data_IF_110619124502
#
_entry.id   IF_110619124502
#
_cell.length_a   1.000
_cell.length_b   1.000
_cell.length_c   1.000
_cell.angle_alpha   90.00
_cell.angle_beta   90.00
_cell.angle_gamma   90.00
#
_symmetry.space_group_name_H-M   'P 1'
#
loop_
_entity.id
_entity.type
_entity.pdbx_description
1 polymer ?
#
# COMPACT_ATOMS: atom_id res chain seq x y z
N UNK A 1 -15.07 -27.00 -13.31
CA UNK A 1 -16.47 -27.05 -13.51
C UNK A 1 -16.38 -27.76 -11.67
N UNK A 2 -15.82 -29.06 -11.41
CA UNK A 2 -15.79 -29.75 -10.51
C UNK A 2 -15.71 -29.06 -9.00
N UNK A 3 -14.55 -27.96 -9.33
CA UNK A 3 -14.13 -27.13 -7.83
C UNK A 3 -14.93 -25.95 -7.77
N UNK A 4 -15.45 -25.34 -8.88
CA UNK A 4 -15.90 -24.05 -8.76
C UNK A 4 -17.71 -23.61 -8.87
N UNK A 5 -17.68 -25.22 -9.62
CA UNK A 5 -19.34 -24.95 -10.48
C UNK A 5 -19.80 -24.10 -11.99
N UNK A 6 -20.45 -24.43 -12.51
CA UNK A 6 -20.87 -23.95 -13.52
C UNK A 6 -21.18 -22.14 -14.06
N UNK A 7 -21.77 -21.94 -12.81
CA UNK A 7 -22.44 -20.52 -12.28
C UNK A 7 -21.40 -19.73 -12.55
N UNK A 8 -19.77 -20.24 -11.42
CA UNK A 8 -18.58 -19.46 -11.38
C UNK A 8 -17.66 -19.91 -12.06
N UNK A 9 -17.65 -20.29 -13.35
CA UNK A 9 -17.14 -20.48 -14.41
C UNK A 9 -17.63 -20.23 -15.76
N UNK A 10 -16.55 -18.90 -16.32
CA UNK A 10 -16.78 -18.43 -17.87
C UNK A 10 -15.57 -18.55 -18.46
N UNK A 11 -16.08 -18.80 -20.13
CA UNK A 11 -15.02 -18.51 -20.88
C UNK A 11 -15.08 -17.22 -21.08
N UNK A 12 -13.48 -16.66 -20.82
CA UNK A 12 -13.12 -15.24 -21.52
C UNK A 12 -12.83 -15.42 -23.02
N UNK A 13 -12.78 -14.05 -23.71
CA UNK A 13 -13.08 -14.29 -25.24
C UNK A 13 -12.37 -12.93 -25.42
N UNK A 14 -10.98 -12.32 -25.90
CA UNK A 14 -10.08 -11.51 -25.98
C UNK A 14 -9.90 -11.62 -27.03
N UNK A 15 -9.86 -10.04 -27.71
CA UNK A 15 -9.06 -9.68 -29.32
C UNK A 15 -8.36 -8.66 -28.78
N UNK A 16 -6.76 -9.11 -28.75
CA UNK A 16 -5.81 -8.32 -28.42
C UNK A 16 -5.15 -7.90 -30.04
N UNK A 17 -6.06 -8.32 -31.30
CA UNK A 17 -5.80 -7.94 -32.38
C UNK A 17 -5.08 -8.49 -32.87
N UNK A 18 -4.28 -9.78 -32.98
CA UNK A 18 -3.38 -11.21 -33.51
C UNK A 18 -4.32 -11.43 -34.73
N UNK A 19 -3.63 -12.65 -35.52
CA UNK A 19 -4.11 -12.54 -36.85
C UNK A 19 -5.13 -14.00 -36.39
N UNK A 20 -5.09 -14.54 -35.64
CA UNK A 20 -6.11 -15.58 -35.02
C UNK A 20 -6.93 -15.86 -34.15
N UNK A 21 -7.07 -14.05 -33.69
CA UNK A 21 -7.73 -14.03 -32.40
C UNK A 21 -9.03 -14.55 -32.67
N UNK A 22 -9.54 -13.98 -34.21
CA UNK A 22 -11.19 -14.71 -34.13
C UNK A 22 -11.11 -16.09 -34.12
N UNK A 23 -11.01 -17.01 -35.32
CA UNK A 23 -10.87 -18.09 -34.93
C UNK A 23 -10.51 -19.21 -33.13
N UNK A 24 -9.86 -18.67 -32.70
CA UNK A 24 -9.56 -18.83 -31.12
C UNK A 24 -11.11 -18.29 -30.18
N UNK A 25 -11.71 -17.12 -30.75
CA UNK A 25 -12.72 -16.66 -29.89
C UNK A 25 -14.02 -17.62 -30.31
N UNK A 26 -13.77 -18.08 -31.95
CA UNK A 26 -15.07 -18.80 -31.91
C UNK A 26 -15.01 -20.18 -31.92
N UNK A 27 -13.71 -20.76 -31.86
CA UNK A 27 -13.15 -22.70 -31.19
C UNK A 27 -13.68 -22.25 -29.78
N UNK A 28 -13.34 -21.05 -28.77
CA UNK A 28 -14.03 -21.08 -27.23
C UNK A 28 -15.16 -20.86 -27.36
N UNK A 29 -15.52 -20.09 -27.55
CA UNK A 29 -17.08 -19.88 -27.93
C UNK A 29 -18.05 -21.08 -28.19
N UNK A 30 -17.66 -21.99 -29.00
CA UNK A 30 -18.09 -23.16 -29.02
C UNK A 30 -17.85 -23.76 -27.93
N UNK A 31 -17.48 -24.00 -27.15
CA UNK A 31 -17.11 -25.13 -25.34
C UNK A 31 -18.30 -24.42 -24.76
N UNK A 32 -18.73 -23.39 -24.59
CA UNK A 32 -19.01 -22.66 -24.05
C UNK A 32 -20.70 -23.31 -24.07
N UNK A 33 -21.56 -23.70 -24.61
CA UNK A 33 -22.52 -24.91 -25.38
C UNK A 33 -22.22 -26.24 -24.36
N UNK A 34 -21.29 -26.68 -24.55
CA UNK A 34 -20.38 -28.08 -24.28
C UNK A 34 -20.69 -28.51 -22.57
N UNK A 35 -19.91 -27.44 -22.10
CA UNK A 35 -19.97 -27.47 -20.99
C UNK A 35 -20.81 -26.80 -19.94
N UNK A 36 -22.13 -25.93 -20.38
CA UNK A 36 -22.93 -25.13 -19.47
C UNK A 36 -22.17 -24.36 -19.26
N UNK A 37 -21.65 -23.43 -19.42
CA UNK A 37 -20.55 -22.24 -18.80
C UNK A 37 -21.06 -21.05 -19.94
N UNK A 38 -21.23 -20.10 -19.04
CA UNK A 38 -20.92 -18.82 -19.78
C UNK A 38 -19.90 -18.12 -20.16
N UNK A 39 -19.89 -17.57 -21.24
CA UNK A 39 -18.66 -16.38 -22.26
C UNK A 39 -19.10 -14.78 -21.61
N UNK A 40 -18.02 -14.55 -21.03
CA UNK A 40 -17.49 -13.11 -20.75
C UNK A 40 -16.65 -12.28 -21.91
N UNK A 41 -16.91 -11.35 -22.39
CA UNK A 41 -16.11 -10.73 -23.27
C UNK A 41 -14.83 -9.78 -22.36
N UNK A 42 -13.63 -9.75 -22.63
CA UNK A 42 -12.98 -8.62 -21.54
C UNK A 42 -11.97 -8.22 -23.06
N UNK A 43 -11.28 -6.60 -22.76
CA UNK A 43 -10.40 -6.31 -23.48
C UNK A 43 -9.00 -6.27 -23.40
N UNK A 44 -8.83 -7.29 -22.31
CA UNK A 44 -7.43 -7.48 -21.56
C UNK A 44 -6.92 -5.86 -21.40
N UNK A 45 -7.71 -5.20 -21.21
CA UNK A 45 -6.69 -3.71 -21.20
C UNK A 45 -5.30 -3.38 -20.06
N UNK A 46 -4.57 -3.12 -20.96
CA UNK A 46 -3.09 -2.30 -20.49
C UNK A 46 -2.69 -0.95 -20.33
N UNK A 47 -3.81 -0.25 -20.81
CA UNK A 47 -3.87 1.24 -21.20
C UNK A 47 -5.19 1.85 -20.88
N UNK A 48 -5.14 3.17 -20.67
CA UNK A 48 -6.68 3.86 -20.63
C UNK A 48 -6.50 4.28 -21.85
N UNK A 49 -5.98 4.84 -22.54
CA UNK A 49 -6.33 5.51 -24.45
C UNK A 49 -5.34 5.06 -25.24
N UNK A 50 -5.95 4.58 -26.86
CA UNK A 50 -5.21 5.02 -27.60
C UNK A 50 -3.91 5.52 -27.91
N UNK A 51 -3.37 6.73 -27.66
CA UNK A 51 -2.67 7.57 -27.16
C UNK A 51 -1.26 6.99 -25.97
N UNK A 52 -1.68 6.27 -25.29
CA UNK A 52 -0.65 5.74 -24.52
C UNK A 52 -0.12 3.99 -24.95
N UNK A 53 -0.39 3.51 -26.15
CA UNK A 53 -0.37 2.90 -26.56
C UNK A 53 1.55 2.55 -27.08
N UNK A 54 2.13 3.50 -27.54
CA UNK A 54 3.26 3.54 -27.82
C UNK A 54 4.15 3.52 -26.14
N UNK A 55 3.53 4.01 -24.59
CA UNK A 55 4.14 4.06 -23.72
C UNK A 55 4.05 2.76 -23.31
N UNK A 56 2.85 1.87 -22.99
CA UNK A 56 2.63 0.77 -22.91
C UNK A 56 3.42 -0.58 -23.47
N UNK A 57 3.71 -0.50 -24.59
CA UNK A 57 4.97 -0.69 -25.32
C UNK A 57 6.29 -0.78 -24.86
N UNK A 58 6.95 0.48 -24.82
CA UNK A 58 7.94 0.58 -24.21
C UNK A 58 8.38 0.28 -23.11
N UNK A 59 7.18 0.29 -21.96
CA UNK A 59 7.14 -0.67 -20.69
C UNK A 59 7.17 -1.85 -20.53
N UNK A 60 6.52 -2.44 -21.74
CA UNK A 60 6.55 -3.70 -21.88
C UNK A 60 7.74 -4.22 -22.55
N UNK A 61 8.38 -3.74 -23.36
CA UNK A 61 10.03 -3.92 -23.56
C UNK A 61 11.23 -3.86 -22.88
N UNK A 62 11.16 -2.93 -21.54
CA UNK A 62 11.95 -2.59 -20.67
C UNK A 62 12.06 -4.01 -19.13
N UNK A 63 11.08 -4.49 -19.27
CA UNK A 63 10.99 -6.02 -18.67
C UNK A 63 11.70 -7.08 -18.72
N UNK A 64 11.66 -7.56 -20.01
CA UNK A 64 12.58 -8.43 -20.52
C UNK A 64 13.99 -7.97 -21.02
N UNK A 65 14.19 -7.17 -20.69
CA UNK A 65 15.68 -6.19 -21.25
C UNK A 65 16.00 -6.00 -22.76
N UNK A 66 14.55 -6.86 -23.57
CA UNK A 66 14.76 -6.67 -24.93
C UNK A 66 14.19 -4.75 -25.66
N UNK A 67 15.05 -4.02 -26.64
CA UNK A 67 14.73 -3.22 -27.43
C UNK A 67 13.21 -3.18 -27.86
N UNK A 68 12.03 -2.17 -28.06
CA UNK A 68 11.24 -2.02 -28.58
C UNK A 68 11.30 -2.82 -30.32
N UNK A 69 12.50 -2.47 -31.05
CA UNK A 69 12.27 -3.21 -31.65
C UNK A 69 12.75 -4.33 -32.32
N UNK A 70 12.60 -5.69 -31.08
CA UNK A 70 12.40 -6.77 -31.08
C UNK A 70 10.82 -7.62 -30.31
N UNK A 71 10.11 -7.13 -31.35
CA UNK A 71 8.40 -7.43 -30.63
C UNK A 71 8.63 -8.89 -30.02
N UNK A 72 8.37 -9.29 -28.80
CA UNK A 72 8.59 -10.72 -27.95
C UNK A 72 7.24 -11.05 -27.79
N UNK A 73 6.37 -11.90 -27.28
CA UNK A 73 4.95 -12.70 -27.70
C UNK A 73 4.86 -11.78 -25.69
N UNK A 74 3.89 -11.39 -25.56
CA UNK A 74 3.27 -10.57 -24.41
C UNK A 74 2.97 -8.94 -24.37
N UNK A 75 3.74 -8.71 -25.50
CA UNK A 75 3.76 -7.15 -25.79
C UNK A 75 2.12 -6.66 -25.98
N UNK A 76 1.89 -5.49 -24.66
CA UNK A 76 0.52 -4.89 -24.97
C UNK A 76 0.31 -4.22 -26.00
N UNK A 77 -0.49 -4.54 -27.30
CA UNK A 77 -0.39 -3.99 -28.49
C UNK A 77 -1.68 -2.90 -28.22
N UNK A 78 -1.78 -2.15 -29.75
CA UNK A 78 -2.98 -0.70 -29.73
C UNK A 78 -4.35 -1.13 -29.59
N UNK A 79 -4.58 -2.41 -29.08
CA UNK A 79 -5.97 -2.91 -28.73
C UNK A 79 -5.98 -3.50 -27.47
N UNK A 80 -5.62 -3.80 -26.57
CA UNK A 80 -4.97 -3.62 -25.38
C UNK A 80 -5.77 -2.61 -24.40
N UNK A 81 -6.90 -2.21 -24.74
CA UNK A 81 -7.29 -0.95 -24.34
C UNK A 81 -8.39 -0.97 -23.18
N UNK A 82 -8.37 -0.19 -22.22
CA UNK A 82 -10.32 0.63 -22.09
C UNK A 82 -11.12 0.64 -23.38
N UNK A 83 -12.33 0.06 -23.50
CA UNK A 83 -12.79 0.39 -24.49
C UNK A 83 -14.56 0.67 -24.01
N UNK A 84 -15.51 0.99 -24.55
CA UNK A 84 -16.79 1.28 -24.25
C UNK A 84 -17.50 -0.13 -25.09
N UNK A 85 -18.50 -0.51 -24.14
CA UNK A 85 -19.03 -1.76 -24.59
C UNK A 85 -19.86 -1.76 -26.03
N UNK A 86 -19.45 -2.03 -27.32
CA UNK A 86 -20.09 -1.52 -28.80
C UNK A 86 -19.28 -1.39 -29.70
N UNK A 87 -18.24 -1.05 -28.91
CA UNK A 87 -17.84 -0.34 -30.35
C UNK A 87 -16.57 -1.34 -31.14
N UNK A 88 -16.26 -2.54 -30.68
CA UNK A 88 -15.20 -3.61 -31.67
C UNK A 88 -15.76 -4.57 -31.69
N UNK A 89 -16.45 -5.35 -31.12
CA UNK A 89 -17.70 -6.91 -31.97
C UNK A 89 -19.15 -6.65 -32.13
N UNK A 90 -19.08 -6.85 -33.47
CA UNK A 90 -20.49 -7.50 -33.75
C UNK A 90 -21.04 -8.52 -33.28
N UNK A 91 -20.12 -9.32 -32.99
CA UNK A 91 -20.71 -10.61 -32.63
C UNK A 91 -20.38 -10.99 -31.44
N UNK A 92 -19.86 -9.62 -30.33
CA UNK A 92 -20.37 -10.31 -29.23
C UNK A 92 -21.40 -10.07 -28.62
N UNK A 93 -22.33 -9.25 -28.90
CA UNK A 93 -23.81 -8.68 -29.23
C UNK A 93 -24.51 -9.74 -29.74
N UNK A 94 -24.20 -10.32 -30.40
CA UNK A 94 -24.98 -11.14 -31.33
C UNK A 94 -25.23 -12.63 -30.80
N UNK A 95 -24.28 -12.90 -30.34
CA UNK A 95 -23.92 -14.48 -29.59
C UNK A 95 -25.13 -14.95 -28.74
N UNK A 96 -25.13 -13.87 -27.05
CA UNK A 96 -25.42 -13.72 -26.17
C UNK A 96 -27.13 -13.13 -26.45
N UNK A 97 -27.97 -14.22 -26.53
CA UNK A 97 -29.54 -14.81 -25.93
C UNK A 97 -29.30 -14.40 -24.60
N UNK A 98 -29.25 -13.75 -23.33
CA UNK A 98 -28.86 -13.21 -22.41
C UNK A 98 -28.39 -11.62 -21.94
N UNK A 99 -29.52 -11.13 -21.46
CA UNK A 99 -28.68 -9.92 -20.99
C UNK A 99 -26.78 -9.60 -20.63
N UNK A 100 -26.36 -8.66 -20.81
CA UNK A 100 -24.94 -8.01 -20.83
C UNK A 100 -24.68 -8.42 -19.12
N UNK A 101 -24.32 -10.27 -19.66
CA UNK A 101 -23.55 -10.57 -18.17
C UNK A 101 -22.27 -10.17 -17.59
N UNK A 102 -21.93 -9.38 -18.47
CA UNK A 102 -20.68 -8.53 -17.75
C UNK A 102 -21.09 -7.50 -16.84
N UNK A 103 -22.04 -7.17 -17.15
CA UNK A 103 -22.76 -6.13 -15.53
C UNK A 103 -23.36 -7.41 -14.51
N UNK A 104 -23.74 -8.35 -14.91
CA UNK A 104 -24.32 -9.51 -13.86
C UNK A 104 -23.20 -9.97 -12.91
N UNK A 105 -21.71 -10.01 -13.76
CA UNK A 105 -20.63 -10.76 -12.82
C UNK A 105 -19.85 -9.30 -11.96
N UNK A 106 -19.81 -8.12 -12.76
CA UNK A 106 -19.94 -6.81 -11.89
C UNK A 106 -20.06 -6.91 -10.78
N UNK A 107 -21.58 -6.78 -10.43
CA UNK A 107 -22.57 -6.69 -9.48
C UNK A 107 -22.29 -7.84 -8.70
N UNK A 108 -21.78 -9.18 -9.11
CA UNK A 108 -21.21 -10.56 -8.04
C UNK A 108 -20.12 -10.22 -7.60
N UNK A 109 -19.53 -9.63 -7.87
CA UNK A 109 -17.89 -9.36 -7.06
C UNK A 109 -18.16 -7.89 -6.78
N UNK A 110 -19.21 -6.99 -6.97
CA UNK A 110 -19.26 -5.82 -5.77
C UNK A 110 -19.05 -6.33 -4.65
N UNK A 111 -17.88 -5.19 -3.74
CA UNK A 111 -17.59 -5.55 -1.99
C UNK A 111 -17.40 -4.16 -1.75
N UNK A 112 -17.66 -3.62 -0.75
CA UNK A 112 -17.02 -2.63 0.13
C UNK A 112 -15.63 -2.66 0.94
N UNK A 113 -14.95 -1.98 0.43
CA UNK A 113 -13.83 -1.76 1.01
C UNK A 113 -13.71 -1.82 2.71
N UNK A 114 -14.25 -0.66 2.88
CA UNK A 114 -15.12 -0.49 4.37
C UNK A 114 -15.36 -1.75 6.00
N UNK A 115 -15.79 -3.04 4.90
CA UNK A 115 -16.18 -4.85 4.81
C UNK A 115 -14.44 -4.71 5.33
N UNK A 116 -13.75 -4.40 5.53
CA UNK A 116 -12.25 -5.11 5.38
C UNK A 116 -11.70 -4.14 6.81
N UNK A 117 -11.75 -2.95 6.89
CA UNK A 117 -11.73 -1.92 8.46
C UNK A 117 -11.10 -2.92 8.80
N UNK A 118 -9.72 -2.93 9.29
CA UNK A 118 -8.60 -3.75 10.14
C UNK A 118 -9.64 -3.31 11.69
N UNK A 119 -9.74 -4.06 12.45
CA UNK A 119 -9.61 -4.00 14.40
C UNK A 119 -7.76 -3.99 14.53
N UNK A 120 -7.66 -3.32 15.65
CA UNK A 120 -6.50 -3.50 16.38
C UNK A 120 -6.75 -4.92 17.16
N UNK A 121 -5.81 -5.75 16.99
CA UNK A 121 -5.89 -6.79 17.61
C UNK A 121 -5.63 -7.01 19.11
N UNK A 122 -6.24 -7.94 20.01
CA UNK A 122 -5.91 -7.40 21.27
C UNK A 122 -4.93 -7.86 21.86
N UNK A 123 -4.97 -7.24 22.92
CA UNK A 123 -2.94 -7.44 23.42
C UNK A 123 -3.27 -8.53 24.75
N UNK A 124 -1.81 -9.14 25.18
CA UNK A 124 -2.64 -10.31 26.10
C UNK A 124 -2.12 -9.36 27.95
N UNK A 125 -2.95 -9.40 28.02
CA UNK A 125 -2.98 -8.63 29.39
C UNK A 125 -3.10 -9.74 30.53
N UNK A 126 -2.06 -9.45 32.47
CA UNK A 126 -2.14 -10.59 33.01
C UNK A 126 -3.58 -10.55 33.53
N UNK A 127 -4.19 -11.78 34.41
CA UNK A 127 -4.90 -12.21 34.66
C UNK A 127 -6.09 -11.17 35.85
N UNK A 128 -7.06 -10.53 35.79
CA UNK A 128 -8.29 -9.45 36.48
C UNK A 128 -7.46 -8.27 35.37
N UNK A 129 -7.13 -8.45 34.46
CA UNK A 129 -6.72 -6.83 33.96
C UNK A 129 -8.22 -6.68 32.72
N UNK A 130 -7.74 -5.79 32.33
CA UNK A 130 -8.74 -4.83 30.94
C UNK A 130 -7.22 -4.07 30.54
N UNK A 131 -7.09 -3.85 29.07
CA UNK A 131 -5.75 -3.31 28.65
C UNK A 131 -6.03 -1.89 28.85
N UNK A 132 -7.41 -0.91 29.45
CA UNK A 132 -7.26 0.00 29.77
C UNK A 132 -6.55 -0.22 31.28
N UNK A 133 -7.17 -0.86 32.06
CA UNK A 133 -6.58 -1.20 33.66
C UNK A 133 -5.37 -1.17 33.87
N UNK A 134 -4.57 -2.11 32.60
CA UNK A 134 -3.52 -2.98 32.35
C UNK A 134 -2.38 -0.81 31.89
N UNK A 135 -2.44 -0.64 31.27
CA UNK A 135 -1.94 0.85 30.64
C UNK A 135 -2.00 1.38 31.91
N UNK A 136 -3.04 1.94 32.13
CA UNK A 136 -2.97 2.65 33.61
C UNK A 136 -2.24 2.20 34.79
N UNK A 137 -1.80 1.15 35.01
CA UNK A 137 -1.59 0.43 36.36
C UNK A 137 0.35 0.83 35.55
N UNK A 138 0.61 0.51 34.19
CA UNK A 138 2.05 0.71 33.77
C UNK A 138 2.65 2.58 33.14
N UNK A 139 1.30 3.31 33.47
CA UNK A 139 1.64 4.36 33.13
C UNK A 139 1.96 4.77 34.81
N UNK A 140 1.09 4.42 35.60
CA UNK A 140 1.52 4.84 36.83
C UNK A 140 2.83 4.75 37.49
N UNK A 141 3.06 3.36 37.65
CA UNK A 141 4.87 3.18 37.55
C UNK A 141 5.67 4.28 36.85
N UNK A 142 5.44 4.30 35.56
CA UNK A 142 6.34 5.04 35.16
C UNK A 142 6.67 6.30 35.62
N UNK A 143 5.64 6.83 35.56
CA UNK A 143 4.89 8.09 35.87
C UNK A 143 5.58 8.39 37.48
N UNK A 144 5.71 7.19 38.62
CA UNK A 144 6.39 7.26 39.91
C UNK A 144 7.69 7.66 39.21
N UNK A 145 8.24 6.83 38.28
CA UNK A 145 10.05 7.00 38.15
C UNK A 145 10.41 8.24 37.67
N UNK A 146 9.35 8.60 36.49
CA UNK A 146 9.90 9.66 35.71
C UNK A 146 9.54 11.61 36.80
N UNK A 147 7.94 11.24 37.12
CA UNK A 147 7.68 12.34 37.85
C UNK A 147 7.96 12.91 39.61
N UNK A 148 8.14 11.36 40.01
CA UNK A 148 8.31 11.24 41.04
C UNK A 148 6.95 11.23 41.86
N UNK A 149 6.49 11.22 43.32
CA UNK A 149 5.19 11.30 43.70
C UNK A 149 4.14 12.38 43.13
N UNK A 150 2.79 12.15 43.22
CA UNK A 150 1.56 12.48 42.96
C UNK A 150 1.67 14.23 42.89
N UNK A 151 1.79 14.26 44.71
CA UNK A 151 2.01 15.54 45.54
C UNK A 151 3.05 16.38 44.83
N UNK A 152 4.46 15.63 43.98
CA UNK A 152 5.38 16.86 43.63
C UNK A 152 5.38 17.10 42.18
N UNK A 153 4.14 16.43 41.69
CA UNK A 153 4.35 16.72 39.95
C UNK A 153 2.68 16.80 39.66
N UNK A 154 1.36 17.16 40.48
CA UNK A 154 -0.03 16.92 40.06
C UNK A 154 -0.31 17.78 38.73
N UNK A 155 -0.03 18.39 38.31
CA UNK A 155 0.02 18.63 37.16
C UNK A 155 0.12 17.10 35.60
N UNK A 156 1.38 16.74 36.23
CA UNK A 156 2.02 16.24 35.23
C UNK A 156 0.52 14.68 36.03
N UNK A 157 0.47 14.78 36.76
CA UNK A 157 -0.77 13.66 36.98
C UNK A 157 -2.09 13.69 36.61
N UNK A 158 -3.12 15.11 36.56
CA UNK A 158 -3.74 15.35 35.46
C UNK A 158 -3.87 15.51 34.67
N UNK A 159 -2.75 15.57 33.73
CA UNK A 159 -2.57 15.59 32.25
C UNK A 159 -2.56 13.98 32.07
N UNK A 160 -1.80 13.35 32.90
CA UNK A 160 -2.25 11.45 32.60
C UNK A 160 -3.41 11.26 32.29
N UNK A 161 -4.17 11.62 33.51
CA UNK A 161 -5.53 10.76 33.64
C UNK A 161 -6.46 11.43 32.05
N UNK A 162 -6.36 13.21 32.29
CA UNK A 162 -7.23 13.24 30.65
C UNK A 162 -6.80 12.54 29.67
N UNK A 163 -5.37 12.34 29.69
CA UNK A 163 -4.63 11.23 28.10
C UNK A 163 -5.64 10.11 28.35
N UNK A 164 -5.29 9.79 29.52
CA UNK A 164 -5.82 7.83 29.37
C UNK A 164 -6.98 8.20 28.99
N UNK A 165 -7.86 9.06 29.77
CA UNK A 165 -9.54 8.62 29.62
C UNK A 165 -10.01 9.19 27.96
N UNK A 166 -9.08 10.04 27.41
CA UNK A 166 -9.19 10.50 25.75
C UNK A 166 -9.02 9.02 25.34
N UNK A 167 -7.60 7.89 25.51
CA UNK A 167 -7.34 6.82 24.69
C UNK A 167 -8.34 5.78 25.07
N UNK A 168 -9.32 5.88 26.42
CA UNK A 168 -10.24 4.70 26.70
C UNK A 168 -10.83 5.43 25.98
N UNK A 169 -11.94 6.42 25.36
CA UNK A 169 -12.75 6.52 24.88
C UNK A 169 -12.78 6.41 22.89
N UNK A 170 -11.48 6.64 22.65
CA UNK A 170 -11.12 6.13 21.68
C UNK A 170 -10.73 5.12 21.44
N UNK A 171 -10.92 3.89 22.10
CA UNK A 171 -10.48 2.33 22.38
C UNK A 171 -8.92 2.37 21.68
N UNK A 172 -8.35 2.81 22.00
CA UNK A 172 -6.23 2.64 21.57
C UNK A 172 -5.94 2.34 22.66
N UNK A 173 -6.16 1.60 24.13
CA UNK A 173 -5.13 1.37 24.85
C UNK A 173 -4.40 0.16 24.62
N UNK A 174 -4.75 -0.82 23.78
CA UNK A 174 -3.99 -1.93 22.67
C UNK A 174 -2.75 -1.45 22.47
N UNK A 175 -3.33 -0.41 21.40
CA UNK A 175 -2.39 0.11 20.48
C UNK A 175 -0.79 0.58 21.36
N UNK A 176 -1.50 1.43 22.87
CA UNK A 176 -0.37 2.06 23.50
C UNK A 176 0.76 0.93 24.21
N UNK A 177 -0.12 -0.22 24.59
CA UNK A 177 0.57 -1.88 24.97
C UNK A 177 1.25 -1.70 24.18
N UNK A 178 1.25 -2.22 22.92
CA UNK A 178 2.02 -2.78 21.84
C UNK A 178 3.46 -1.43 21.62
N UNK A 179 3.36 -0.36 21.49
CA UNK A 179 4.36 0.47 21.40
C UNK A 179 5.19 0.64 23.03
N UNK A 180 4.69 0.02 23.86
CA UNK A 180 5.26 0.20 25.03
C UNK A 180 6.20 -1.08 25.20
N UNK A 181 5.22 -2.27 24.53
CA UNK A 181 5.93 -3.61 24.56
C UNK A 181 7.40 -3.82 23.82
N UNK A 182 7.33 -3.09 22.48
CA UNK A 182 8.53 -2.99 21.98
C UNK A 182 9.35 -2.19 22.77
N UNK A 183 9.17 -0.59 22.97
CA UNK A 183 10.29 0.31 23.68
C UNK A 183 10.91 -0.65 24.68
N UNK A 184 10.16 -1.55 25.39
CA UNK A 184 10.68 -2.63 26.74
C UNK A 184 11.50 -3.03 26.30
N UNK A 185 11.35 -3.69 25.19
CA UNK A 185 11.91 -5.04 24.50
C UNK A 185 13.56 -4.41 24.23
N UNK A 186 13.21 -2.91 23.60
CA UNK A 186 14.56 -1.85 23.49
C UNK A 186 15.56 -1.98 24.05
N UNK A 187 14.85 -1.59 25.36
CA UNK A 187 15.68 -1.21 26.54
C UNK A 187 16.11 -2.21 27.45
N UNK A 188 15.46 -3.54 27.46
CA UNK A 188 16.08 -4.79 28.46
C UNK A 188 17.19 -5.28 27.28
N UNK A 189 17.21 -4.80 26.26
CA UNK A 189 18.20 -5.60 24.82
C UNK A 189 19.35 -4.73 25.02
N UNK A 190 19.41 -3.26 25.38
CA UNK A 190 20.40 -2.37 25.51
C UNK A 190 19.88 -1.62 23.41
N UNK A 191 19.47 -1.86 22.93
CA UNK A 191 18.82 -1.06 21.36
C UNK A 191 17.89 0.13 22.11
N UNK A 192 19.04 1.29 21.15
CA UNK A 192 18.61 2.34 21.11
C UNK A 192 17.39 3.00 20.52
N UNK A 193 16.32 3.27 21.35
CA UNK A 193 14.93 3.88 20.70
C UNK A 193 14.55 4.59 21.03
N UNK A 194 13.70 5.33 20.10
CA UNK A 194 13.34 6.78 20.59
C UNK A 194 11.59 6.80 19.76
N UNK A 195 10.79 7.14 20.71
CA UNK A 195 9.08 7.63 20.03
C UNK A 195 9.90 8.88 18.87
N UNK A 196 9.09 8.90 18.33
CA UNK A 196 9.36 10.76 17.17
C UNK A 196 8.16 11.23 16.85
N UNK A 197 7.43 12.15 16.75
CA UNK A 197 6.59 12.93 15.90
C UNK A 197 5.41 13.41 17.00
N UNK A 198 4.25 13.21 16.70
CA UNK A 198 3.43 13.63 18.06
C UNK A 198 3.16 12.97 19.05
N UNK A 199 3.59 11.59 19.01
CA UNK A 199 4.08 11.25 20.64
C UNK A 199 4.48 11.95 21.64
N UNK A 200 5.86 12.64 20.92
CA UNK A 200 6.50 13.54 21.62
C UNK A 200 5.52 14.57 22.85
N UNK A 201 4.18 14.72 22.58
CA UNK A 201 3.44 15.60 23.18
C UNK A 201 2.20 15.17 24.16
N UNK A 202 2.80 13.88 24.78
CA UNK A 202 1.50 12.90 25.50
C UNK A 202 2.30 12.70 26.70
N UNK A 203 1.94 12.78 27.82
CA UNK A 203 2.56 12.38 29.37
C UNK A 203 2.38 11.06 29.27
N UNK A 204 1.56 10.28 28.34
CA UNK A 204 1.52 9.16 28.62
C UNK A 204 2.34 8.28 28.00
N UNK A 205 3.06 8.45 26.79
CA UNK A 205 4.10 8.42 26.22
C UNK A 205 5.23 8.57 27.04
N UNK A 206 5.32 9.77 27.14
CA UNK A 206 6.29 10.10 28.78
C UNK A 206 6.91 9.09 29.62
N UNK A 207 6.04 8.87 30.20
CA UNK A 207 5.34 7.68 31.82
C UNK A 207 6.06 6.79 31.03
N UNK A 208 5.72 5.98 30.15
CA UNK A 208 5.64 4.49 29.46
C UNK A 208 7.30 4.72 29.08
N UNK A 209 8.18 5.71 28.62
CA UNK A 209 9.58 5.45 28.04
C UNK A 209 9.79 5.54 26.70
N UNK A 210 8.83 5.82 26.05
CA UNK A 210 8.23 5.98 24.99
C UNK A 210 8.84 7.19 24.09
N UNK A 211 8.70 8.13 24.99
CA UNK A 211 9.37 9.34 24.28
C UNK A 211 10.64 9.60 25.60
N UNK A 212 11.25 10.71 25.04
CA UNK A 212 12.31 10.88 26.55
C UNK A 212 12.05 12.66 26.78
N UNK A 213 10.88 13.15 26.32
CA UNK A 213 10.86 14.69 26.03
C UNK A 213 9.41 15.23 26.86
N UNK A 214 10.00 15.81 28.33
CA UNK A 214 8.22 16.00 29.00
C UNK A 214 7.66 16.72 28.74
N UNK A 215 6.28 16.50 28.09
CA UNK A 215 5.85 17.18 27.63
C UNK A 215 4.75 18.49 28.52
N UNK A 216 4.34 18.10 29.95
CA UNK A 216 4.25 18.92 30.42
C UNK A 216 5.13 20.46 31.33
N UNK A 217 6.63 19.88 31.53
CA UNK A 217 7.54 21.20 31.58
C UNK A 217 7.48 21.64 30.14
N UNK A 218 7.24 21.33 29.32
CA UNK A 218 7.35 21.64 27.83
C UNK A 218 6.27 22.47 27.08
N UNK A 219 4.92 22.38 27.69
CA UNK A 219 3.43 22.54 27.77
C UNK A 219 3.46 22.30 26.23
N UNK A 220 3.41 21.57 25.97
CA UNK A 220 3.14 20.61 24.69
C UNK A 220 1.62 19.77 24.65
N UNK A 221 0.73 20.40 23.36
CA UNK A 221 -0.80 20.24 23.23
C UNK A 221 -0.50 18.72 23.22
N UNK A 222 -1.29 17.55 24.20
CA UNK A 222 -1.51 16.42 23.89
C UNK A 222 -2.57 16.55 22.32
N UNK A 223 -3.58 17.48 22.28
CA UNK A 223 -4.82 17.18 21.41
C UNK A 223 -4.05 17.39 19.80
N UNK A 224 -2.52 18.04 19.90
CA UNK A 224 -2.35 17.61 18.18
C UNK A 224 -1.98 16.44 17.96
N UNK A 225 -1.35 15.62 19.48
CA UNK A 225 -1.36 13.85 18.82
C UNK A 225 -2.69 13.41 18.99
N UNK A 226 -3.69 13.13 19.90
CA UNK A 226 -5.11 12.40 20.11
C UNK A 226 -6.10 13.22 20.17
N UNK A 227 -7.11 13.55 19.39
CA UNK A 227 -8.32 14.34 19.51
C UNK A 227 -9.41 13.78 19.12
N UNK A 228 -10.57 13.37 19.81
CA UNK A 228 -11.74 12.88 19.43
C UNK A 228 -12.26 13.65 18.54
N UNK A 229 -11.74 14.58 18.03
CA UNK A 229 -12.15 15.43 16.99
C UNK A 229 -11.78 15.18 15.37
N UNK A 230 -10.77 14.18 15.42
CA UNK A 230 -9.70 13.90 14.53
C UNK A 230 -10.47 12.00 13.79
N UNK A 231 -10.16 12.06 12.70
CA UNK A 231 -10.42 10.65 12.33
C UNK A 231 -8.96 9.75 12.21
N UNK A 232 -8.97 8.80 12.79
CA UNK A 232 -8.69 7.88 12.27
C UNK A 232 -7.29 7.32 13.60
N UNK A 233 -6.45 6.04 13.61
CA UNK A 233 -5.44 6.25 14.39
C UNK A 233 -4.56 7.17 14.66
N UNK A 234 -3.83 7.16 16.29
CA UNK A 234 -2.80 8.36 15.93
C UNK A 234 -2.02 7.42 15.46
N UNK A 235 -0.44 8.27 15.14
CA UNK A 235 0.49 7.97 14.49
C UNK A 235 1.72 7.61 15.17
N UNK A 236 2.18 6.77 15.92
CA UNK A 236 3.51 6.65 16.72
C UNK A 236 4.55 5.92 16.53
N UNK A 237 5.50 6.72 15.92
CA UNK A 237 6.81 6.31 15.27
C UNK A 237 7.64 6.10 16.28
N UNK A 238 8.29 4.68 16.25
CA UNK A 238 9.30 4.34 17.07
C UNK A 238 10.32 4.23 15.94
N UNK A 239 11.88 5.73 16.03
CA UNK A 239 12.88 5.16 15.73
C UNK A 239 13.93 4.21 16.45
N UNK A 240 14.61 3.24 15.36
CA UNK A 240 15.12 2.02 16.20
C UNK A 240 16.71 2.13 15.67
N UNK A 241 17.56 1.99 16.32
CA UNK A 241 19.11 1.98 15.63
C UNK A 241 18.99 0.81 14.44
N UNK A 242 19.67 0.97 13.31
CA UNK A 242 19.58 0.18 11.86
C UNK A 242 20.31 -0.73 12.63
N UNK A 243 21.38 -0.79 12.74
CA UNK A 243 22.04 -2.38 13.30
C UNK A 243 21.22 -3.67 14.25
N UNK A 244 20.05 -3.19 15.19
CA UNK A 244 20.05 -3.86 15.76
C UNK A 244 18.75 -3.66 15.69
N UNK A 245 17.77 -3.06 13.85
CA UNK A 245 16.45 -2.79 13.88
C UNK A 245 15.94 -4.51 13.90
N UNK A 246 16.74 -5.41 13.11
CA UNK A 246 16.41 -6.89 12.56
C UNK A 246 16.13 -7.59 13.64
N UNK A 247 16.75 -7.16 14.82
CA UNK A 247 15.95 -8.11 15.77
C UNK A 247 14.91 -7.59 16.87
N UNK A 248 14.70 -6.60 16.65
CA UNK A 248 13.03 -6.05 17.21
C UNK A 248 12.12 -6.38 16.19
N UNK A 249 12.50 -6.19 15.18
CA UNK A 249 11.30 -7.01 14.16
C UNK A 249 11.56 -8.60 14.33
N UNK A 250 12.12 -8.96 14.56
CA UNK A 250 11.92 -10.75 14.65
C UNK A 250 11.07 -10.96 16.31
N UNK A 251 11.41 -10.25 16.95
CA UNK A 251 11.04 -10.09 18.27
C UNK A 251 9.39 -9.84 18.25
N UNK A 252 9.24 -8.76 17.25
CA UNK A 252 7.24 -8.61 17.12
C UNK A 252 7.04 -10.21 16.23
N UNK A 253 7.43 -10.09 15.38
CA UNK A 253 7.08 -11.22 14.51
C UNK A 253 7.06 -12.72 15.53
N UNK A 254 7.84 -12.97 16.42
CA UNK A 254 7.81 -13.96 17.35
C UNK A 254 6.50 -13.87 18.43
N UNK A 255 6.57 -12.41 18.71
CA UNK A 255 5.38 -12.24 19.72
C UNK A 255 4.48 -12.04 19.26
N UNK A 256 3.93 -11.41 18.17
CA UNK A 256 2.86 -11.12 17.37
C UNK A 256 2.35 -12.18 16.29
N UNK A 257 3.27 -12.91 15.77
CA UNK A 257 3.28 -14.28 14.95
C UNK A 257 2.84 -13.18 13.71
N UNK A 258 3.72 -13.79 12.76
CA UNK A 258 3.71 -14.16 10.88
C UNK A 258 2.03 -13.33 10.01
N UNK A 259 1.36 -14.10 10.92
CA UNK A 259 0.06 -13.92 10.44
C UNK A 259 -0.42 -12.52 10.24
N UNK A 260 -0.12 -11.70 11.87
CA UNK A 260 -0.85 -10.54 11.72
C UNK A 260 0.46 -9.88 12.11
N UNK A 261 1.65 -9.51 11.48
CA UNK A 261 2.96 -8.80 11.52
C UNK A 261 3.52 -8.63 9.86
N UNK A 262 3.74 -7.79 9.43
CA UNK A 262 4.23 -7.71 7.90
C UNK A 262 5.32 -6.90 7.69
N UNK A 263 6.38 -6.55 6.74
CA UNK A 263 6.94 -5.41 6.57
C UNK A 263 5.89 -4.94 5.45
N UNK A 264 5.74 -3.63 5.44
CA UNK A 264 5.04 -2.67 3.68
C UNK A 264 6.27 -2.27 2.90
N UNK A 265 5.67 -2.96 1.85
CA UNK A 265 6.56 -2.28 1.07
C UNK A 265 6.73 -1.49 0.43
N UNK A 266 7.67 -0.70 0.21
CA UNK A 266 7.52 0.77 -0.76
C UNK A 266 7.51 0.38 -2.16
N UNK A 267 6.33 1.23 -2.79
CA UNK A 267 6.55 1.00 -4.14
C UNK A 267 6.96 2.03 -4.98
N UNK A 268 8.38 1.96 -5.39
CA UNK A 268 8.96 2.52 -6.75
C UNK A 268 8.44 3.29 -7.65
N UNK A 269 8.67 4.37 -7.73
CA UNK A 269 7.47 5.14 -8.96
C UNK A 269 9.01 5.90 -9.69
N UNK A 270 8.72 5.67 -11.24
CA UNK A 270 9.65 6.52 -11.85
C UNK A 270 9.51 7.77 -11.75
N UNK A 271 11.07 8.00 -11.33
CA UNK A 271 11.54 9.47 -11.65
C UNK A 271 12.27 9.93 -12.97
N UNK A 272 12.27 11.60 -12.83
CA UNK A 272 12.56 12.11 -14.36
C UNK A 272 13.75 11.34 -14.90
N UNK A 273 15.29 10.92 -13.73
CA UNK A 273 16.48 10.52 -14.56
C UNK A 273 16.03 9.05 -14.97
N UNK A 274 15.45 7.89 -14.09
CA UNK A 274 15.62 6.51 -14.28
C UNK A 274 14.43 6.57 -15.67
N UNK A 275 13.42 7.15 -15.44
CA UNK A 275 11.98 7.55 -16.74
C UNK A 275 13.06 7.54 -18.10
N UNK A 276 13.87 8.53 -18.18
CA UNK A 276 14.63 8.57 -19.65
C UNK A 276 15.71 8.05 -19.56
N UNK A 277 16.29 6.95 -18.84
CA UNK A 277 17.18 5.86 -19.09
C UNK A 277 17.01 4.77 -19.68
N UNK A 278 15.37 4.37 -18.81
CA UNK A 278 14.44 3.35 -19.27
C UNK A 278 13.86 3.48 -20.80
N UNK A 279 13.45 4.76 -20.74
CA UNK A 279 12.88 5.20 -21.99
C UNK A 279 14.18 4.98 -23.45
N UNK A 280 14.83 5.47 -23.16
CA UNK A 280 16.14 5.54 -24.11
C UNK A 280 16.54 4.01 -24.10
N UNK A 281 16.64 2.95 -22.94
CA UNK A 281 17.14 1.83 -23.17
C UNK A 281 15.80 0.91 -24.06
N UNK A 282 14.70 1.08 -24.04
CA UNK A 282 13.45 0.81 -24.54
C UNK A 282 13.70 0.94 -26.10
N UNK A 283 14.36 1.97 -26.46
CA UNK A 283 14.09 2.47 -27.85
C UNK A 283 15.73 2.04 -28.72
N UNK A 284 16.30 1.24 -27.44
CA UNK A 284 17.38 0.88 -28.36
C UNK A 284 18.77 1.54 -28.30
N UNK A 285 18.75 2.63 -27.51
CA UNK A 285 20.19 3.50 -27.78
C UNK A 285 21.14 2.81 -26.90
N UNK A 286 22.36 3.50 -26.64
CA UNK A 286 23.49 2.70 -25.57
C UNK A 286 23.77 3.40 -24.41
N UNK A 287 24.56 2.81 -23.57
CA UNK A 287 24.29 2.71 -22.23
C UNK A 287 24.68 4.31 -22.16
N UNK A 288 25.66 4.71 -23.17
CA UNK A 288 26.58 5.78 -23.02
C UNK A 288 25.81 6.97 -23.00
N UNK A 289 24.63 7.26 -24.42
CA UNK A 289 23.76 7.45 -24.87
C UNK A 289 22.55 8.08 -23.37
N UNK A 290 22.38 7.19 -22.86
CA UNK A 290 21.24 6.64 -21.70
C UNK A 290 21.99 7.64 -20.58
N UNK A 291 23.19 7.34 -20.29
CA UNK A 291 23.73 7.91 -18.99
C UNK A 291 24.11 9.87 -19.47
N UNK A 292 24.01 9.96 -20.81
CA UNK A 292 24.50 11.19 -20.70
C UNK A 292 23.02 12.40 -20.73
N UNK A 293 22.07 11.93 -21.39
CA UNK A 293 20.49 12.03 -21.09
C UNK A 293 20.29 12.08 -19.64
N UNK A 294 20.10 11.29 -19.03
CA UNK A 294 19.57 11.28 -17.71
C UNK A 294 20.23 12.16 -16.72
N UNK A 295 21.53 12.78 -16.95
CA UNK A 295 22.65 13.33 -15.90
C UNK A 295 22.22 14.67 -16.65
N UNK A 296 21.30 15.54 -18.02
CA UNK A 296 21.03 16.51 -18.09
C UNK A 296 19.70 16.62 -17.57
N UNK A 297 19.08 15.82 -16.70
CA UNK A 297 18.00 16.36 -16.07
C UNK A 297 18.34 16.35 -14.49
N UNK A 298 17.86 17.93 -14.09
CA UNK A 298 17.84 18.40 -12.56
C UNK A 298 16.84 18.21 -12.03
N UNK A 299 17.22 18.10 -10.89
CA UNK A 299 15.77 17.68 -9.80
C UNK A 299 15.01 18.92 -9.69
N UNK A 300 15.25 19.66 -10.17
CA UNK A 300 14.55 21.39 -9.54
C UNK A 300 13.86 21.93 -10.92
N UNK A 301 14.35 21.46 -12.49
CA UNK A 301 13.87 21.73 -13.89
C UNK A 301 12.52 20.58 -13.89
N UNK A 302 11.15 20.88 -13.85
CA UNK A 302 10.45 20.62 -14.87
C UNK A 302 10.67 20.18 -16.39
N UNK A 303 10.22 19.48 -16.77
CA UNK A 303 10.50 18.69 -17.80
C UNK A 303 10.32 20.56 -19.35
N UNK A 304 9.74 21.35 -18.67
CA UNK A 304 9.90 22.27 -19.49
C UNK A 304 11.40 23.09 -20.22
N UNK A 305 12.02 22.80 -19.65
CA UNK A 305 13.65 23.75 -19.98
C UNK A 305 14.65 22.46 -20.59
N UNK A 306 14.35 21.55 -21.13
CA UNK A 306 15.12 20.50 -21.80
C UNK A 306 15.02 20.85 -22.84
N UNK A 307 16.10 21.29 -23.62
CA UNK A 307 16.04 22.02 -25.02
C UNK A 307 15.95 20.38 -25.78
N UNK A 308 14.86 20.58 -26.49
CA UNK A 308 14.54 19.34 -27.61
C UNK A 308 15.51 19.85 -28.64
N UNK A 309 16.65 18.99 -28.36
CA UNK A 309 17.44 19.23 -29.66
C UNK A 309 17.29 18.25 -30.82
N UNK A 310 16.96 18.89 -32.15
CA UNK A 310 16.50 18.17 -33.57
C UNK A 310 17.27 17.38 -33.58
N UNK A 311 16.95 15.84 -33.14
CA UNK A 311 18.09 14.67 -33.60
C UNK A 311 17.03 13.92 -33.50
N UNK A 312 15.89 14.05 -34.10
CA UNK A 312 14.86 12.77 -34.27
C UNK A 312 14.69 13.13 -36.15
N UNK A 313 15.37 12.14 -36.39
CA UNK A 313 15.04 11.99 -38.37
C UNK A 313 13.89 11.45 -38.68
N UNK A 314 13.10 12.45 -39.02
CA UNK A 314 11.64 11.71 -39.57
C UNK A 314 11.66 10.44 -40.33
N UNK A 315 11.17 9.59 -40.36
CA UNK A 315 10.79 8.51 -41.08
C UNK A 315 9.68 8.20 -40.34
#
# INVERSE_FOLDING_TARGET
MDRFGSDRVSIELTHHGQPLDDERNVALAALAPRFKVSVVATTGAHFAAPSRARLAMAMGAIRPGNPWTRPSAGWPRWVAHTCAPGRRWPGCSRGARGGDRRLGLAEQCAFGLALIAPQLPPFDVPAGHTEDSWLRELVMAGARDRYGAPDSAPQAYAQIEHELNVIAQLKFPGYFLVVYDITRFCRENNILCQGRGSAANSAVCYALGVTAVDPVANELLFERFLSPARDGPPDIDIDIESDQREKVIQYVYDKYGRDYAAQVANVITYRGRIAVRDMARALGFSQGQQDAWSKQISQWNGLADAPISKAFPSR
#
